data_IF_674970231483
#
_entry.id   IF_674970231483
#
_cell.length_a   1.000
_cell.length_b   1.000
_cell.length_c   1.000
_cell.angle_alpha   90.00
_cell.angle_beta   90.00
_cell.angle_gamma   90.00
#
_symmetry.space_group_name_H-M   'P 1'
#
loop_
_entity.id
_entity.type
_entity.pdbx_description
1 polymer ?
#
# COMPACT_ATOMS: atom_id res chain seq x y z
N UNK A 1 -2.75 24.87 7.65
CA UNK A 1 -2.23 23.43 7.87
C UNK A 1 -1.81 23.60 9.57
N UNK A 2 -2.51 22.89 10.68
CA UNK A 2 -1.61 22.63 12.06
C UNK A 2 -0.44 21.89 11.65
N UNK A 3 0.56 22.40 12.36
CA UNK A 3 2.09 21.51 12.45
C UNK A 3 1.94 20.08 12.70
N UNK A 4 0.96 19.54 13.46
CA UNK A 4 0.30 18.47 13.77
C UNK A 4 -0.70 17.71 12.28
N UNK A 5 -1.02 18.29 11.88
CA UNK A 5 -1.37 17.53 10.17
C UNK A 5 -0.22 17.43 9.41
N UNK A 6 0.59 18.08 9.27
CA UNK A 6 2.18 18.28 9.04
C UNK A 6 2.63 17.07 8.92
N UNK A 7 2.83 16.67 10.32
CA UNK A 7 3.95 15.51 11.11
C UNK A 7 2.77 14.46 11.11
N UNK A 8 1.64 14.14 11.01
CA UNK A 8 0.54 12.91 10.51
C UNK A 8 0.55 12.80 9.11
N UNK A 9 0.75 13.92 8.38
CA UNK A 9 1.17 13.30 7.10
C UNK A 9 2.53 12.90 6.74
N UNK A 10 3.53 13.43 7.45
CA UNK A 10 4.42 12.78 7.28
C UNK A 10 5.01 11.30 7.27
N UNK A 11 4.52 11.27 8.63
CA UNK A 11 4.24 9.73 9.00
C UNK A 11 3.70 8.50 8.65
N UNK A 12 2.74 9.10 8.19
CA UNK A 12 2.01 8.33 6.73
C UNK A 12 2.69 7.68 5.78
N UNK A 13 3.32 8.78 5.04
CA UNK A 13 4.59 8.53 4.00
C UNK A 13 5.34 7.97 4.48
N UNK A 14 5.97 7.65 5.52
CA UNK A 14 7.42 7.07 6.11
C UNK A 14 6.50 5.67 6.52
N UNK A 15 5.73 5.24 6.88
CA UNK A 15 5.05 4.29 6.83
C UNK A 15 4.48 3.17 5.43
N UNK A 16 3.70 3.97 4.65
CA UNK A 16 4.02 3.57 3.20
C UNK A 16 4.89 3.13 2.33
N UNK A 17 5.88 3.89 2.62
CA UNK A 17 7.12 3.66 2.07
C UNK A 17 7.79 2.45 2.73
N UNK A 18 7.66 2.49 4.09
CA UNK A 18 8.29 1.46 4.68
C UNK A 18 7.61 -0.10 4.20
N UNK A 19 6.22 0.01 4.36
CA UNK A 19 5.28 -0.75 3.62
C UNK A 19 5.60 -1.34 2.28
N UNK A 20 5.98 -0.68 1.44
CA UNK A 20 6.32 -0.62 -0.01
C UNK A 20 7.85 -1.47 -0.31
N UNK A 21 8.59 -1.20 0.55
CA UNK A 21 10.14 -1.90 0.81
C UNK A 21 9.56 -2.96 1.04
N UNK A 22 9.13 -3.88 2.45
CA UNK A 22 8.72 -4.81 2.29
C UNK A 22 8.30 -5.08 1.16
N UNK A 23 7.26 -4.96 1.42
CA UNK A 23 5.95 -5.33 -0.01
C UNK A 23 6.70 -5.56 -1.49
N UNK A 24 7.95 -4.96 -1.81
CA UNK A 24 8.54 -5.08 -2.73
C UNK A 24 9.81 -6.26 -2.53
N UNK A 25 10.36 -6.02 -1.47
CA UNK A 25 10.69 -8.27 -1.09
C UNK A 25 9.73 -9.60 -1.17
N UNK A 26 8.88 -9.60 -0.36
CA UNK A 26 7.54 -10.37 -1.04
C UNK A 26 6.90 -10.76 -2.14
N UNK A 27 7.29 -9.38 -2.73
CA UNK A 27 6.65 -9.81 -4.21
C UNK A 27 8.20 -10.31 -5.56
N UNK A 28 9.28 -9.88 -4.76
CA UNK A 28 10.87 -10.53 -5.45
C UNK A 28 10.71 -12.21 -5.33
N UNK A 29 10.14 -12.00 -3.96
CA UNK A 29 10.26 -13.41 -3.76
C UNK A 29 9.15 -14.81 -4.48
N UNK A 30 7.35 -13.97 -4.28
CA UNK A 30 6.25 -14.47 -4.87
C UNK A 30 6.52 -14.64 -6.50
N UNK A 31 7.56 -13.88 -6.96
CA UNK A 31 7.43 -14.06 -8.37
C UNK A 31 8.47 -14.76 -8.42
N UNK A 32 9.59 -15.09 -7.95
CA UNK A 32 10.58 -16.36 -8.20
C UNK A 32 10.16 -17.39 -7.66
N UNK A 33 9.22 -17.08 -6.49
CA UNK A 33 8.61 -18.76 -6.34
C UNK A 33 7.39 -19.73 -7.63
N UNK A 34 6.68 -18.47 -7.76
CA UNK A 34 5.50 -18.44 -8.77
C UNK A 34 5.64 -18.56 -10.36
N UNK A 35 6.84 -17.75 -10.44
CA UNK A 35 6.95 -17.40 -12.04
C UNK A 35 8.41 -17.91 -12.92
N UNK A 36 9.15 -18.28 -11.45
CA UNK A 36 10.56 -18.64 -11.81
C UNK A 36 11.36 -17.51 -12.45
N UNK A 37 11.05 -16.35 -12.32
CA UNK A 37 11.94 -15.06 -12.57
C UNK A 37 12.23 -14.43 -11.22
N UNK A 38 13.12 -13.39 -11.54
CA UNK A 38 13.23 -12.76 -10.59
C UNK A 38 13.46 -11.23 -10.88
N UNK A 39 12.51 -10.24 -11.25
CA UNK A 39 12.35 -9.11 -11.44
C UNK A 39 13.40 -8.25 -10.71
N UNK A 40 13.92 -7.10 -11.35
CA UNK A 40 14.44 -6.04 -10.59
C UNK A 40 13.98 -5.38 -9.52
N UNK A 41 14.47 -5.77 -8.62
CA UNK A 41 14.39 -4.65 -7.12
C UNK A 41 13.31 -3.49 -7.49
N UNK A 42 14.20 -2.72 -7.96
CA UNK A 42 14.01 -1.33 -7.98
C UNK A 42 12.49 -1.12 -8.64
N UNK A 43 12.23 -2.01 -10.10
CA UNK A 43 11.02 -1.59 -10.78
C UNK A 43 9.86 -2.41 -10.20
N UNK A 44 10.20 -3.15 -9.03
CA UNK A 44 8.48 -3.70 -7.97
C UNK A 44 8.95 -2.87 -6.70
N UNK A 45 9.52 -1.99 -6.54
CA UNK A 45 9.33 -1.15 -5.72
C UNK A 45 8.96 0.09 -5.95
N UNK A 46 9.31 0.56 -7.57
CA UNK A 46 8.33 1.51 -7.53
C UNK A 46 7.19 1.25 -7.65
N UNK A 47 6.96 0.09 -8.83
CA UNK A 47 5.02 -0.10 -8.58
C UNK A 47 4.65 0.31 -7.34
N UNK A 48 5.28 -0.67 -6.59
CA UNK A 48 4.98 -0.82 -4.79
C UNK A 48 4.18 0.79 -4.09
N UNK A 49 5.29 1.53 -4.28
CA UNK A 49 5.19 2.82 -4.19
C UNK A 49 4.60 3.64 -4.23
N UNK A 50 4.20 3.52 -5.77
CA UNK A 50 3.41 4.42 -6.36
C UNK A 50 1.99 3.93 -6.39
N UNK A 51 1.78 2.53 -5.94
CA UNK A 51 0.67 1.94 -5.64
C UNK A 51 -0.03 2.70 -4.18
N UNK A 52 1.02 2.30 -3.11
CA UNK A 52 0.86 2.90 -2.11
C UNK A 52 0.48 4.58 -1.72
N UNK A 53 1.22 5.34 -2.74
CA UNK A 53 0.96 6.36 -2.66
C UNK A 53 -0.66 6.57 -3.26
N UNK A 54 -0.85 5.95 -4.28
CA UNK A 54 -2.68 5.99 -4.52
C UNK A 54 -3.40 5.48 -3.95
N UNK A 55 -3.19 4.70 -3.05
CA UNK A 55 -3.75 3.74 -2.10
C UNK A 55 -4.25 4.76 -0.70
N UNK A 56 -2.96 5.53 -0.24
CA UNK A 56 -2.92 6.56 0.76
C UNK A 56 -4.10 8.07 0.00
N UNK A 57 -3.48 8.67 -0.49
CA UNK A 57 -4.27 10.08 -1.30
C UNK A 57 -5.18 9.74 -1.64
N UNK A 58 -6.11 9.13 -2.04
CA UNK A 58 -7.44 8.47 -2.70
C UNK A 58 -8.39 8.46 -1.63
N UNK A 59 -7.90 7.53 -0.14
CA UNK A 59 -9.07 7.49 0.85
C UNK A 59 -8.77 8.93 1.72
N UNK A 60 -7.75 9.70 1.54
CA UNK A 60 -7.85 10.74 2.44
C UNK A 60 -8.66 11.95 1.50
N UNK A 61 -8.43 11.75 0.29
CA UNK A 61 -9.53 12.59 -0.57
C UNK A 61 -10.96 12.89 -0.74
N UNK A 62 -11.19 11.58 -0.16
CA UNK A 62 -12.55 10.36 -0.31
C UNK A 62 -13.27 10.50 1.18
N UNK A 63 -11.96 10.49 2.27
CA UNK A 63 -12.34 10.95 3.36
C UNK A 63 -12.75 13.01 3.63
N UNK A 64 -12.29 13.67 2.94
CA UNK A 64 -11.81 15.30 2.86
C UNK A 64 -13.74 15.02 2.30
N UNK A 65 -13.79 14.55 1.29
CA UNK A 65 -14.92 14.84 0.14
C UNK A 65 -16.40 14.52 0.92
N UNK A 66 -16.49 13.47 1.59
CA UNK A 66 -17.61 12.32 2.55
C UNK A 66 -17.34 12.96 3.97
N UNK A 67 -16.34 13.71 4.73
CA UNK A 67 -16.73 13.93 5.89
C UNK A 67 -18.38 14.51 6.56
N UNK A 68 -19.06 14.97 5.48
CA UNK A 68 -20.58 14.86 6.15
C UNK A 68 -21.92 13.72 5.77
N UNK A 69 -21.33 12.45 5.03
CA UNK A 69 -21.95 11.76 4.94
C UNK A 69 -21.99 10.33 5.75
N UNK A 70 -23.24 9.74 5.86
CA UNK A 70 -23.25 9.12 6.86
C UNK A 70 -22.05 7.28 6.87
N UNK A 71 -21.61 6.90 7.80
CA UNK A 71 -20.07 6.37 7.93
C UNK A 71 -20.37 4.92 7.00
N UNK A 72 -21.33 4.27 6.99
CA UNK A 72 -21.84 3.25 6.39
C UNK A 72 -21.68 3.49 4.76
N UNK A 73 -21.86 4.89 4.17
CA UNK A 73 -21.44 5.27 2.81
C UNK A 73 -19.85 4.56 2.98
N UNK A 74 -19.24 5.72 3.47
CA UNK A 74 -17.59 5.51 3.78
C UNK A 74 -16.75 3.98 3.49
N UNK A 75 -17.47 3.17 4.58
CA UNK A 75 -16.75 1.96 4.55
C UNK A 75 -17.37 1.03 3.02
N UNK A 76 -18.44 1.30 2.68
CA UNK A 76 -18.41 0.92 0.99
C UNK A 76 -18.03 1.16 -0.03
N UNK A 77 -17.84 2.57 0.02
CA UNK A 77 -16.58 3.08 -0.99
C UNK A 77 -14.95 2.83 -0.39
N UNK A 78 -14.38 2.74 0.86
CA UNK A 78 -13.56 2.22 0.86
C UNK A 78 -13.56 0.75 0.21
N UNK A 79 -14.09 -0.42 0.26
CA UNK A 79 -14.60 -1.24 0.08
C UNK A 79 -14.14 -1.84 -1.77
N UNK A 80 -15.03 -0.70 -2.37
CA UNK A 80 -15.09 -0.43 -3.87
C UNK A 80 -13.77 0.07 -4.26
N UNK A 81 -12.99 0.68 -3.58
CA UNK A 81 -11.23 1.55 -3.77
C UNK A 81 -11.04 0.53 -3.77
N UNK A 82 -10.26 -0.56 -2.59
CA UNK A 82 -9.70 -1.94 -2.52
C UNK A 82 -9.47 -2.76 -3.73
N UNK A 83 -10.87 -3.02 -4.01
CA UNK A 83 -11.39 -4.00 -5.55
C UNK A 83 -10.87 -3.27 -6.41
N UNK A 84 -10.88 -1.62 -6.88
CA UNK A 84 -10.13 -1.38 -8.02
C UNK A 84 -8.86 -0.96 -7.91
N UNK A 85 -7.99 -1.11 -6.75
CA UNK A 85 -7.22 -0.94 -6.17
C UNK A 85 -6.22 -2.00 -6.77
N UNK A 86 -6.68 -3.62 -6.43
CA UNK A 86 -6.19 -4.73 -6.55
C UNK A 86 -6.18 -5.27 -7.62
N UNK A 87 -7.61 -4.88 -8.59
CA UNK A 87 -7.38 -4.70 -9.93
C UNK A 87 -6.57 -4.14 -10.77
N UNK A 88 -6.68 -2.78 -10.81
CA UNK A 88 -5.64 -2.13 -11.83
C UNK A 88 -3.76 -2.68 -11.05
N UNK A 89 -3.81 -3.00 -9.91
CA UNK A 89 -2.56 -3.90 -9.43
C UNK A 89 -2.30 -5.34 -10.14
N UNK A 90 -3.13 -6.11 -10.40
CA UNK A 90 -2.98 -7.31 -11.10
C UNK A 90 -2.84 -7.46 -12.43
N UNK A 91 -3.52 -5.89 -12.64
CA UNK A 91 -3.31 -5.99 -14.63
C UNK A 91 -2.17 -5.35 -14.62
N UNK A 92 -1.39 -4.45 -13.82
CA UNK A 92 -0.29 -3.81 -13.83
C UNK A 92 0.50 -5.11 -14.30
N UNK A 93 0.66 -5.42 -12.96
CA UNK A 93 1.88 -6.75 -12.57
C UNK A 93 1.24 -7.75 -13.74
N UNK A 94 0.00 -8.55 -14.43
CA UNK A 94 0.27 -9.09 -15.10
C UNK A 94 0.34 -8.96 -16.56
N UNK A 95 0.61 -7.57 -16.64
CA UNK A 95 0.81 -7.04 -18.33
C UNK A 95 2.43 -6.39 -18.42
N UNK A 96 2.91 -5.66 -17.18
CA UNK A 96 4.01 -4.94 -16.86
C UNK A 96 5.21 -5.67 -16.40
N UNK A 97 5.36 -6.61 -15.44
CA UNK A 97 5.83 -7.78 -15.51
C UNK A 97 6.39 -8.99 -16.74
N UNK A 98 6.81 -8.81 -17.22
CA UNK A 98 7.60 -9.49 -18.03
C UNK A 98 8.70 -10.44 -17.97
N UNK A 99 8.16 -12.11 -18.18
CA UNK A 99 9.10 -13.16 -17.84
C UNK A 99 10.49 -12.90 -19.40
N UNK A 100 11.68 -12.99 -18.45
CA UNK A 100 12.54 -12.71 -20.14
C UNK A 100 12.66 -13.62 -20.82
N UNK A 101 12.23 -14.68 -20.55
CA UNK A 101 12.00 -15.70 -22.10
C UNK A 101 10.47 -15.78 -22.58
N UNK A 102 9.38 -15.62 -21.42
CA UNK A 102 8.03 -16.01 -22.13
C UNK A 102 7.64 -14.90 -22.41
N UNK A 103 7.81 -13.42 -22.28
CA UNK A 103 7.10 -12.45 -21.88
C UNK A 103 5.72 -12.56 -20.79
N UNK A 104 4.83 -11.84 -21.11
CA UNK A 104 4.10 -11.12 -20.13
C UNK A 104 3.54 -12.31 -19.22
N UNK A 105 3.60 -12.40 -17.82
CA UNK A 105 3.49 -13.31 -16.90
C UNK A 105 1.85 -13.63 -16.98
N UNK A 106 0.90 -12.41 -17.63
CA UNK A 106 -0.35 -13.23 -17.74
C UNK A 106 -0.94 -12.84 -16.71
N UNK A 107 -2.44 -12.30 -16.04
CA UNK A 107 -3.56 -11.99 -15.70
C UNK A 107 -3.47 -13.28 -14.17
N UNK A 108 -3.56 -14.33 -14.75
CA UNK A 108 -3.61 -15.39 -13.87
C UNK A 108 -2.57 -15.58 -12.31
N UNK A 109 -1.12 -15.32 -13.28
CA UNK A 109 -0.30 -15.03 -12.00
C UNK A 109 -0.07 -13.44 -11.27
N UNK A 110 -0.57 -12.73 -12.18
CA UNK A 110 -0.64 -11.27 -11.53
C UNK A 110 -1.92 -11.07 -10.39
N UNK A 111 -2.68 -12.03 -10.67
CA UNK A 111 -3.58 -11.59 -9.80
C UNK A 111 -3.33 -12.56 -8.39
N UNK A 112 -2.76 -13.67 -8.16
CA UNK A 112 -2.06 -13.69 -7.21
C UNK A 112 -0.70 -13.27 -6.52
N UNK A 113 -0.17 -12.51 -7.51
CA UNK A 113 0.99 -11.93 -7.00
C UNK A 113 0.00 -10.31 -6.40
N UNK A 114 -0.47 -10.26 -7.15
CA UNK A 114 -1.43 -9.14 -6.30
C UNK A 114 -1.99 -9.47 -4.83
N UNK A 115 -2.68 -10.68 -4.71
CA UNK A 115 -3.31 -10.75 -3.34
C UNK A 115 -2.37 -11.34 -2.11
N UNK A 116 -1.07 -11.77 -2.36
CA UNK A 116 -0.17 -12.16 -1.67
C UNK A 116 0.84 -10.34 -1.25
N UNK A 117 0.46 -9.81 -2.30
CA UNK A 117 0.82 -8.68 -1.68
C UNK A 117 0.01 -7.95 -0.97
N UNK A 118 -1.35 -7.61 -1.43
CA UNK A 118 -2.28 -7.13 -0.60
C UNK A 118 -2.64 -7.53 0.80
N UNK A 119 -2.63 -8.97 0.88
CA UNK A 119 -3.05 -9.79 1.66
C UNK A 119 -1.50 -8.92 2.84
N UNK A 120 -0.20 -9.40 2.50
CA UNK A 120 1.07 -9.26 3.50
C UNK A 120 0.94 -7.43 4.00
N UNK A 121 0.68 -6.93 2.92
CA UNK A 121 0.33 -5.04 3.29
C UNK A 121 -0.41 -5.41 4.44
N UNK A 122 -1.66 -5.49 3.79
CA UNK A 122 -2.43 -5.29 5.16
C UNK A 122 -2.35 -5.93 6.56
N UNK A 123 -1.69 -7.26 6.43
CA UNK A 123 -1.50 -7.70 7.64
C UNK A 123 -0.01 -7.04 8.76
N UNK A 124 0.98 -6.41 8.01
CA UNK A 124 1.70 -5.33 8.20
C UNK A 124 1.07 -4.19 8.64
N UNK A 125 0.29 -3.72 7.93
CA UNK A 125 -0.30 -2.38 8.42
C UNK A 125 -1.13 -2.47 9.93
N UNK A 126 -1.85 -3.52 9.68
CA UNK A 126 -2.41 -3.95 10.69
C UNK A 126 -1.54 -4.03 12.51
N UNK A 127 -0.37 -4.41 11.99
CA UNK A 127 0.83 -4.88 12.92
C UNK A 127 1.74 -3.51 13.63
N UNK A 128 1.62 -2.35 12.92
CA UNK A 128 2.97 -1.56 12.53
C UNK A 128 2.20 -0.48 12.98
N UNK A 129 0.63 0.19 12.38
CA UNK A 129 -0.16 1.14 12.02
C UNK A 129 -0.47 1.48 14.00
N UNK A 130 -0.73 0.69 14.54
CA UNK A 130 -1.25 0.81 16.00
C UNK A 130 0.09 1.30 16.97
N UNK A 131 1.23 0.28 16.63
CA UNK A 131 2.94 0.32 16.73
C UNK A 131 3.39 1.85 17.31
N UNK A 132 2.71 2.37 15.63
CA UNK A 132 2.96 3.96 15.11
C UNK A 132 2.37 4.75 16.15
N UNK A 133 1.29 4.64 16.12
CA UNK A 133 0.10 5.36 17.02
C UNK A 133 0.10 5.47 18.09
N UNK A 134 0.69 4.33 19.19
CA UNK A 134 1.30 4.43 20.62
C UNK A 134 2.43 5.54 20.29
N UNK A 135 3.42 5.18 19.91
CA UNK A 135 4.20 5.94 19.85
C UNK A 135 4.08 7.61 19.35
N UNK A 136 3.17 8.05 18.80
CA UNK A 136 2.64 9.00 18.34
C UNK A 136 2.09 10.11 19.82
N UNK A 137 1.22 9.24 20.38
CA UNK A 137 1.03 9.71 21.79
C UNK A 137 1.26 10.03 22.78
N UNK A 138 3.09 9.06 22.84
CA UNK A 138 4.06 9.58 23.63
C UNK A 138 4.88 10.80 23.06
N UNK A 139 4.87 11.26 21.64
CA UNK A 139 5.96 12.23 21.29
C UNK A 139 4.51 13.34 21.29
N UNK A 140 3.22 13.44 21.21
CA UNK A 140 2.46 14.66 21.27
C UNK A 140 3.03 14.96 23.14
N UNK A 141 2.92 14.12 24.15
CA UNK A 141 2.98 14.05 25.27
C UNK A 141 4.37 15.15 25.79
N UNK A 142 5.28 14.54 24.94
CA UNK A 142 6.56 14.67 25.34
C UNK A 142 5.96 16.21 24.54
N UNK A 143 5.89 16.61 23.58
CA UNK A 143 6.07 18.13 22.82
C UNK A 143 4.83 19.21 23.55
N UNK A 144 3.96 18.73 24.31
CA UNK A 144 2.95 19.27 25.37
C UNK A 144 4.12 19.71 26.05
N UNK A 145 5.05 18.98 26.92
CA UNK A 145 5.91 18.95 28.47
C UNK A 145 7.06 19.82 28.11
N UNK A 146 7.62 20.52 26.69
CA UNK A 146 8.35 21.42 26.08
C UNK A 146 7.66 23.02 26.36
#
# INVERSE_FOLDING_TARGET
>A
MALEDLVYLMLHVMLLAFLSFIGAFVLQFATKSLCEFEPPYEIVFKACFILSIIAAIIPFVLGAVFQGIRPRIVDKAMVLWILLSFSTFTVFLGFKLKHPEFGSIGIKKGAILGLILMTTLLLLYKIIAPLMISSMGDFEDFLRSL
#
